data_IF_032981975381
#
_entry.id   IF_032981975381
#
_cell.length_a   1.000
_cell.length_b   1.000
_cell.length_c   1.000
_cell.angle_alpha   90.00
_cell.angle_beta   90.00
_cell.angle_gamma   90.00
#
_symmetry.space_group_name_H-M   'P 1'
#
loop_
_entity.id
_entity.type
_entity.pdbx_description
1 polymer ?
#
# COMPACT_ATOMS: atom_id res chain seq x y z
N UNK A 1 -9.04 -15.35 12.31
CA UNK A 1 -10.18 -14.33 11.26
C UNK A 1 -10.90 -14.00 12.15
N UNK A 2 -11.20 -13.04 12.80
CA UNK A 2 -11.39 -11.70 13.13
C UNK A 2 -13.09 -11.71 13.19
N UNK A 3 -13.96 -11.43 14.12
CA UNK A 3 -15.31 -10.98 14.02
C UNK A 3 -15.69 -10.75 12.12
N UNK A 4 -16.67 -10.78 11.58
CA UNK A 4 -17.08 -10.18 10.21
C UNK A 4 -17.01 -8.68 10.26
N UNK A 5 -17.71 -8.06 11.51
CA UNK A 5 -18.02 -6.87 12.09
C UNK A 5 -16.22 -5.87 12.17
N UNK A 6 -15.31 -6.65 12.68
CA UNK A 6 -13.81 -6.25 13.13
C UNK A 6 -13.63 -5.17 11.83
N UNK A 7 -13.45 -5.63 10.69
CA UNK A 7 -13.27 -5.22 9.84
C UNK A 7 -13.63 -3.87 9.19
N UNK A 8 -14.77 -3.67 9.50
CA UNK A 8 -15.79 -3.06 8.85
C UNK A 8 -15.23 -1.48 10.13
N UNK A 9 -15.61 -2.03 11.18
CA UNK A 9 -15.49 -1.02 12.50
C UNK A 9 -14.25 -0.55 12.45
N UNK A 10 -12.91 -1.17 12.52
CA UNK A 10 -11.63 -0.42 11.96
C UNK A 10 -11.29 0.16 11.36
N UNK A 11 -12.24 0.30 9.76
CA UNK A 11 -11.81 0.79 8.34
C UNK A 11 -12.76 2.17 8.93
N UNK A 12 -14.14 2.24 9.70
CA UNK A 12 -14.50 3.40 9.79
C UNK A 12 -13.41 4.23 11.18
N UNK A 13 -12.75 4.01 11.87
CA UNK A 13 -12.53 4.26 12.78
C UNK A 13 -11.42 5.06 12.12
N UNK A 14 -10.88 4.36 11.23
CA UNK A 14 -9.26 5.08 10.61
C UNK A 14 -9.65 6.17 9.53
N UNK A 15 -11.33 6.04 8.72
CA UNK A 15 -11.72 6.64 8.03
C UNK A 15 -12.12 8.27 8.72
N UNK A 16 -12.80 8.32 10.08
CA UNK A 16 -12.53 9.32 11.22
C UNK A 16 -10.88 10.08 11.44
N UNK A 17 -10.30 9.24 11.19
CA UNK A 17 -8.42 9.41 11.85
C UNK A 17 -8.03 10.26 10.49
N UNK A 18 -8.61 9.49 9.14
CA UNK A 18 -7.99 10.02 8.14
C UNK A 18 -8.53 10.91 7.68
N UNK A 19 -9.66 11.42 7.76
CA UNK A 19 -10.34 12.62 7.14
C UNK A 19 -9.69 13.85 6.82
N UNK A 20 -8.55 14.53 8.14
CA UNK A 20 -8.01 15.52 7.70
C UNK A 20 -6.66 15.48 7.38
N UNK A 21 -5.75 14.15 7.52
CA UNK A 21 -4.46 14.08 6.81
C UNK A 21 -4.86 14.20 5.15
N UNK A 22 -5.92 13.43 5.21
CA UNK A 22 -5.94 13.32 3.37
C UNK A 22 -6.54 14.74 2.93
N UNK A 23 -7.23 15.32 3.31
CA UNK A 23 -8.01 16.86 3.08
C UNK A 23 -6.35 17.64 3.40
N UNK A 24 -5.77 17.83 3.85
CA UNK A 24 -4.32 18.66 3.54
C UNK A 24 -3.55 17.86 2.60
N UNK A 25 -3.11 16.45 2.10
CA UNK A 25 -2.74 16.09 1.20
C UNK A 25 -3.06 16.46 -0.21
N UNK A 26 -4.41 16.30 -0.13
CA UNK A 26 -5.18 16.94 -1.22
C UNK A 26 -4.81 18.13 -1.83
N UNK A 27 -4.72 18.98 -0.56
CA UNK A 27 -4.61 20.58 -0.77
C UNK A 27 -3.09 20.58 -1.08
N UNK A 28 -2.37 19.95 -1.02
CA UNK A 28 -0.74 20.32 -1.03
C UNK A 28 -0.47 19.25 -2.70
N UNK A 29 -1.79 18.60 -3.73
CA UNK A 29 -1.50 18.02 -4.70
C UNK A 29 -1.26 16.88 -4.87
N UNK A 30 -0.89 16.21 -3.58
CA UNK A 30 -0.98 15.14 -3.29
C UNK A 30 -1.81 13.61 -3.46
N UNK A 31 -1.09 12.24 -3.63
CA UNK A 31 -1.64 11.24 -4.03
C UNK A 31 -2.27 10.79 -2.61
N UNK A 32 -3.04 9.85 -2.36
CA UNK A 32 -2.99 9.23 -0.58
C UNK A 32 -3.88 8.05 -1.39
N UNK A 33 -3.45 6.75 -0.74
CA UNK A 33 -4.33 5.69 -0.80
C UNK A 33 -4.14 4.88 0.89
N UNK A 34 -4.84 4.25 0.99
CA UNK A 34 -5.23 2.92 1.88
C UNK A 34 -4.93 2.07 1.73
N UNK A 35 -4.69 0.62 1.98
CA UNK A 35 -5.19 -0.58 2.30
C UNK A 35 -4.93 -1.04 4.12
N UNK A 36 -6.32 -1.24 4.16
CA UNK A 36 -6.46 -1.54 5.66
C UNK A 36 -5.49 -0.53 6.66
N UNK A 37 -4.39 -1.21 7.20
CA UNK A 37 -3.50 0.06 8.01
C UNK A 37 -2.61 -0.27 7.45
N UNK A 38 -1.85 -0.21 5.79
CA UNK A 38 -0.85 0.71 5.37
C UNK A 38 -1.03 1.46 4.25
N UNK A 39 -0.73 2.92 4.79
CA UNK A 39 -0.61 3.93 3.82
C UNK A 39 0.51 4.65 3.09
N UNK A 40 -0.02 4.83 1.70
CA UNK A 40 0.89 5.49 0.54
C UNK A 40 0.63 6.81 0.17
N UNK A 41 1.45 7.93 0.94
CA UNK A 41 1.22 9.09 0.49
C UNK A 41 2.15 9.54 -0.58
N UNK A 42 2.27 10.53 -1.78
CA UNK A 42 3.37 11.23 -2.47
C UNK A 42 2.89 12.36 -2.19
N UNK A 43 3.73 13.70 -2.09
CA UNK A 43 4.01 14.68 -1.61
C UNK A 43 5.03 15.64 -2.19
N UNK A 44 5.16 16.66 -2.71
CA UNK A 44 6.27 17.97 -2.74
C UNK A 44 6.35 18.36 -1.27
N UNK A 45 6.60 18.04 -0.77
CA UNK A 45 7.32 18.82 0.61
C UNK A 45 8.67 18.25 0.82
N UNK A 46 9.43 18.95 1.77
CA UNK A 46 10.80 19.05 2.52
C UNK A 46 10.43 17.73 3.52
N UNK A 47 11.75 16.83 3.45
CA UNK A 47 11.57 15.71 4.27
C UNK A 47 11.12 15.90 5.61
N UNK A 48 12.27 17.46 6.17
CA UNK A 48 11.93 18.36 7.11
C UNK A 48 10.12 18.49 7.84
N UNK A 49 9.90 18.87 6.79
CA UNK A 49 7.99 19.19 7.04
C UNK A 49 7.00 18.15 7.10
N UNK A 50 7.21 16.86 6.38
CA UNK A 50 6.76 15.59 6.38
C UNK A 50 6.88 15.16 7.56
N UNK A 51 8.13 14.62 8.03
CA UNK A 51 8.18 14.41 9.82
C UNK A 51 7.55 15.36 10.52
N UNK A 52 7.82 16.64 10.49
CA UNK A 52 7.13 17.26 11.13
C UNK A 52 5.52 17.22 11.20
N UNK A 53 5.03 17.21 10.27
CA UNK A 53 3.76 16.51 9.75
C UNK A 53 3.34 15.27 10.66
N UNK A 54 4.17 14.48 10.45
CA UNK A 54 3.66 12.94 10.96
C UNK A 54 3.87 13.20 12.30
N UNK A 55 4.64 13.64 13.02
CA UNK A 55 4.68 13.97 14.46
C UNK A 55 3.56 14.70 15.57
N UNK A 56 2.77 15.53 13.92
CA UNK A 56 1.33 15.96 14.27
C UNK A 56 0.32 15.04 14.29
N UNK A 57 0.52 14.30 13.13
CA UNK A 57 -0.71 13.47 13.54
C UNK A 57 -1.02 12.01 13.92
N UNK A 58 0.67 11.91 14.70
CA UNK A 58 0.64 10.89 15.87
C UNK A 58 0.28 11.58 16.92
N UNK A 59 -0.35 12.70 16.78
CA UNK A 59 -0.87 13.53 18.33
C UNK A 59 -2.67 13.82 17.95
N UNK A 60 -3.25 13.45 17.03
CA UNK A 60 -4.70 13.29 16.62
C UNK A 60 -5.30 12.33 17.37
N UNK A 61 -4.84 11.18 17.60
CA UNK A 61 -5.77 10.42 18.56
C UNK A 61 -4.25 9.18 19.26
N UNK A 62 -4.21 8.68 20.86
CA UNK A 62 -3.24 8.68 21.60
C UNK A 62 -3.24 6.45 21.09
N UNK A 63 -4.01 6.74 20.60
CA UNK A 63 -4.43 5.41 20.32
C UNK A 63 -3.69 4.53 19.17
N UNK A 64 -2.97 5.89 18.01
CA UNK A 64 -2.89 5.11 16.35
C UNK A 64 -1.15 5.94 16.48
N UNK A 65 -0.23 5.41 15.90
CA UNK A 65 1.02 5.96 16.27
C UNK A 65 1.74 5.46 14.34
N UNK A 66 1.88 6.35 13.75
CA UNK A 66 2.01 5.89 12.69
C UNK A 66 3.64 6.23 12.43
N UNK A 67 4.04 4.78 11.98
CA UNK A 67 5.27 4.35 11.83
C UNK A 67 5.64 4.74 10.62
N UNK A 68 6.08 6.19 9.76
CA UNK A 68 6.54 6.48 8.32
C UNK A 68 8.21 6.30 7.65
N UNK A 69 8.38 5.53 6.49
CA UNK A 69 9.25 5.31 6.02
C UNK A 69 9.31 6.47 4.52
N UNK A 70 10.17 7.78 4.91
CA UNK A 70 10.26 8.11 3.90
C UNK A 70 11.64 8.35 2.75
N UNK A 71 11.23 8.13 1.68
CA UNK A 71 12.35 8.10 0.63
C UNK A 71 11.54 8.77 -0.87
N UNK A 72 12.42 8.55 -1.76
CA UNK A 72 12.64 8.23 -3.37
C UNK A 72 11.47 7.09 -3.36
N UNK A 73 11.65 6.51 -2.84
CA UNK A 73 11.29 5.00 -3.10
C UNK A 73 10.49 4.27 -1.83
N UNK A 74 9.38 3.41 -2.18
CA UNK A 74 8.61 2.86 -1.04
C UNK A 74 7.86 1.69 -1.55
N UNK A 75 7.75 0.44 -0.90
CA UNK A 75 6.83 -0.30 -0.88
C UNK A 75 5.64 -0.33 -0.57
N UNK A 76 4.73 -1.13 -1.32
CA UNK A 76 3.66 -1.11 -0.67
C UNK A 76 2.69 -1.77 -1.44
N UNK A 77 1.69 -3.45 -0.76
CA UNK A 77 1.21 -4.42 -1.52
C UNK A 77 1.56 -5.04 -2.67
N UNK A 78 3.24 -5.43 -1.97
CA UNK A 78 3.97 -6.06 -3.34
C UNK A 78 4.75 -5.67 -4.65
N UNK A 79 3.98 -4.16 -4.54
CA UNK A 79 4.79 -2.86 -5.61
C UNK A 79 5.80 -2.08 -4.95
N UNK A 80 7.06 -2.09 -5.93
CA UNK A 80 7.85 -1.35 -5.44
C UNK A 80 7.83 -0.21 -5.91
N UNK A 81 7.56 1.30 -5.54
CA UNK A 81 7.10 2.68 -6.16
C UNK A 81 8.58 3.32 -6.31
N UNK A 82 9.01 3.74 -7.46
CA UNK A 82 10.01 4.51 -6.91
C UNK A 82 9.38 6.06 -8.04
N UNK A 83 9.94 7.18 -7.65
CA UNK A 83 9.84 8.64 -8.43
C UNK A 83 10.88 9.04 -8.37
N UNK A 84 10.96 8.92 -10.09
CA UNK A 84 12.25 9.51 -10.90
C UNK A 84 11.36 10.63 -11.33
N UNK A 85 12.21 12.04 -11.28
CA UNK A 85 12.11 12.98 -11.87
C UNK A 85 10.91 13.57 -11.88
N UNK A 86 9.67 13.45 -10.64
CA UNK A 86 8.28 13.59 -10.98
C UNK A 86 7.44 12.27 -11.30
N UNK A 87 7.69 11.55 -11.78
CA UNK A 87 7.24 10.25 -12.23
C UNK A 87 7.06 9.07 -11.46
N UNK A 88 5.88 8.31 -11.04
CA UNK A 88 5.45 7.47 -10.41
C UNK A 88 5.79 6.18 -11.03
N UNK A 89 7.25 5.43 -10.92
CA UNK A 89 6.91 4.33 -11.66
C UNK A 89 6.19 3.54 -10.92
N UNK A 90 6.06 2.32 -10.73
CA UNK A 90 5.71 1.02 -9.98
C UNK A 90 6.13 -0.20 -10.68
N UNK A 91 6.78 -1.04 -10.23
CA UNK A 91 7.39 -2.58 -10.42
C UNK A 91 7.03 -3.13 -9.09
N UNK A 92 6.59 -4.72 -9.85
CA UNK A 92 6.49 -6.17 -8.63
C UNK A 92 7.81 -6.23 -8.00
N UNK A 93 7.73 -5.71 -6.50
CA UNK A 93 7.86 -6.21 -5.59
C UNK A 93 8.23 -7.48 -5.02
N UNK A 94 9.44 -8.29 -5.53
CA UNK A 94 9.14 -9.89 -4.94
C UNK A 94 10.36 -9.57 -3.60
N UNK A 95 10.06 -10.29 -2.33
CA UNK A 95 10.89 -10.37 -1.13
C UNK A 95 12.09 -11.36 -1.79
N UNK A 96 13.52 -10.90 -1.48
CA UNK A 96 14.61 -11.81 -1.40
C UNK A 96 14.26 -13.18 -1.17
N UNK A 97 13.50 -13.58 -0.04
CA UNK A 97 13.67 -15.25 -0.18
C UNK A 97 12.07 -15.75 -0.91
N UNK A 98 11.37 -14.88 -1.54
CA UNK A 98 10.53 -15.14 -2.24
C UNK A 98 10.96 -16.79 -3.47
N UNK A 99 10.24 -17.92 -3.15
CA UNK A 99 10.43 -19.07 -4.17
C UNK A 99 9.33 -18.93 -4.44
N UNK A 100 8.97 -18.66 -6.13
CA UNK A 100 7.74 -18.68 -6.60
C UNK A 100 7.61 -20.85 -6.58
N UNK A 101 6.80 -21.15 -6.09
CA UNK A 101 6.32 -22.55 -6.21
C UNK A 101 5.13 -22.29 -6.75
N UNK A 102 4.91 -22.54 -7.60
CA UNK A 102 3.76 -22.35 -8.87
C UNK A 102 3.64 -24.09 -9.06
N UNK A 103 2.22 -24.17 -8.68
CA UNK A 103 1.58 -25.44 -8.98
C UNK A 103 1.20 -25.95 -10.45
N UNK A 104 2.06 -26.65 -10.60
CA UNK A 104 1.72 -27.68 -11.91
C UNK A 104 0.58 -27.87 -12.46
N UNK A 105 0.13 -27.66 -13.77
CA UNK A 105 -0.87 -27.81 -14.28
C UNK A 105 -1.61 -29.42 -14.11
N UNK A 106 -0.80 -29.92 -13.85
CA UNK A 106 -1.07 -31.62 -14.23
C UNK A 106 -1.40 -32.36 -12.64
N UNK A 107 -0.94 -31.34 -11.57
CA UNK A 107 -1.19 -31.47 -10.76
C UNK A 107 -2.86 -31.79 -9.96
N UNK A 108 -3.39 -33.04 -9.27
CA UNK A 108 -4.79 -33.40 -8.67
C UNK A 108 -5.13 -32.73 -7.71
N UNK A 109 -5.13 -30.85 -8.27
CA UNK A 109 -5.94 -29.79 -7.88
C UNK A 109 -7.00 -29.57 -8.58
N UNK A 110 -8.51 -28.93 -8.04
CA UNK A 110 -9.32 -28.58 -8.36
C UNK A 110 -9.14 -27.09 -9.34
N UNK A 111 -9.80 -27.28 -10.84
CA UNK A 111 -9.63 -26.33 -12.05
C UNK A 111 -9.55 -25.03 -11.75
N UNK A 112 -10.13 -24.48 -10.92
CA UNK A 112 -9.84 -23.24 -9.98
C UNK A 112 -9.12 -22.92 -9.61
N UNK A 113 -8.57 -23.25 -8.67
CA UNK A 113 -7.16 -23.10 -8.01
C UNK A 113 -5.75 -23.28 -9.54
N UNK A 114 -5.97 -23.68 -10.14
CA UNK A 114 -5.17 -23.52 -11.37
C UNK A 114 -5.24 -22.98 -12.51
N UNK A 115 -6.50 -22.07 -12.99
CA UNK A 115 -7.03 -20.77 -13.56
C UNK A 115 -6.35 -19.34 -12.48
N UNK A 116 -6.74 -19.61 -11.34
CA UNK A 116 -6.66 -18.84 -10.26
C UNK A 116 -5.04 -18.07 -10.53
N UNK A 117 -3.92 -18.63 -10.94
CA UNK A 117 -2.59 -18.90 -10.25
C UNK A 117 -2.15 -18.04 -11.82
N UNK A 118 -2.65 -18.49 -12.98
CA UNK A 118 -2.63 -18.15 -14.53
C UNK A 118 -3.17 -16.67 -14.43
N UNK A 119 -4.24 -16.00 -13.46
CA UNK A 119 -5.36 -14.83 -13.79
C UNK A 119 -3.80 -14.12 -12.44
N UNK A 120 -2.95 -14.56 -11.79
CA UNK A 120 -1.98 -13.66 -10.68
C UNK A 120 -1.30 -13.61 -11.59
N UNK A 121 -0.79 -14.20 -12.11
CA UNK A 121 0.54 -13.80 -12.91
C UNK A 121 0.54 -13.00 -14.16
N UNK A 122 -0.95 -12.79 -15.04
CA UNK A 122 -0.77 -12.09 -15.48
C UNK A 122 -1.65 -9.95 -15.04
N UNK A 123 -1.95 -10.62 -14.41
CA UNK A 123 -2.49 -9.37 -13.28
C UNK A 123 -0.81 -8.33 -12.53
N UNK A 124 -0.18 -9.51 -12.40
CA UNK A 124 0.85 -9.31 -12.38
C UNK A 124 2.35 -8.28 -13.38
N UNK A 125 2.01 -9.12 -14.49
CA UNK A 125 2.24 -8.41 -15.78
C UNK A 125 2.47 -7.35 -16.28
N UNK A 126 0.68 -7.07 -15.91
CA UNK A 126 0.11 -5.89 -16.23
C UNK A 126 0.78 -4.44 -15.54
N UNK A 127 0.91 -4.67 -14.24
CA UNK A 127 1.21 -3.61 -13.20
C UNK A 127 2.76 -3.22 -13.41
N UNK A 128 3.64 -4.39 -14.06
CA UNK A 128 5.02 -4.19 -14.87
C UNK A 128 5.21 -3.16 -16.00
N UNK A 129 4.29 -3.05 -16.54
CA UNK A 129 4.02 -2.61 -18.32
C UNK A 129 3.86 -0.74 -18.44
N UNK A 130 3.90 0.13 -16.85
CA UNK A 130 3.60 1.23 -17.38
C UNK A 130 5.00 2.11 -16.36
#
# INVERSE_FOLDING_TARGET
MGSPLTLTISNCYMYFYERQIVKQIRNSGGIYFRYIDDMFITINWSDRHLRKQIDRWNKFDENINLSANIGSHANFLGLHMENQDGQLFTTVYQKPSYEPYYLPFNSIHPLHMKINIHFAMHLLAIICIE
#
